data_IF_819236784562
#
_entry.id   IF_819236784562
#
_cell.length_a   1.000
_cell.length_b   1.000
_cell.length_c   1.000
_cell.angle_alpha   90.00
_cell.angle_beta   90.00
_cell.angle_gamma   90.00
#
_symmetry.space_group_name_H-M   'P 1'
#
loop_
_entity.id
_entity.type
_entity.pdbx_description
1 polymer ?
#
# COMPACT_ATOMS: atom_id res chain seq x y z
N UNK A 1 5.11 12.02 14.12
CA UNK A 1 4.99 12.86 12.80
C UNK A 1 5.33 14.20 12.92
N UNK A 2 5.95 14.57 12.25
CA UNK A 2 6.16 16.26 12.21
C UNK A 2 5.25 17.02 11.97
N UNK A 3 5.53 18.37 13.33
CA UNK A 3 4.05 19.45 13.03
C UNK A 3 4.84 20.68 12.06
N UNK A 4 4.10 20.54 11.12
CA UNK A 4 4.41 21.80 10.07
C UNK A 4 2.92 22.74 10.25
N UNK A 5 3.76 23.72 11.01
CA UNK A 5 2.18 24.84 11.53
C UNK A 5 1.91 26.03 10.54
N UNK A 6 3.03 26.13 9.31
CA UNK A 6 3.11 27.59 8.70
C UNK A 6 3.50 27.06 7.40
N UNK A 7 2.93 27.38 6.13
CA UNK A 7 3.52 27.06 4.57
C UNK A 7 3.47 28.18 3.99
N UNK A 8 4.53 29.06 3.88
CA UNK A 8 4.83 30.09 3.22
C UNK A 8 5.36 29.95 2.04
N UNK A 9 6.04 29.27 1.47
CA UNK A 9 6.51 29.54 0.74
C UNK A 9 6.64 27.87 -0.08
N UNK A 10 6.71 27.86 -1.40
CA UNK A 10 7.28 26.90 -2.08
C UNK A 10 7.39 25.66 -1.59
N UNK A 11 8.75 25.90 -0.95
CA UNK A 11 9.70 24.79 0.01
C UNK A 11 8.78 24.65 1.06
N UNK A 12 8.27 25.40 1.61
CA UNK A 12 7.61 24.74 3.19
C UNK A 12 6.59 23.91 2.30
N UNK A 13 5.57 23.96 1.07
CA UNK A 13 4.88 22.87 0.56
C UNK A 13 5.12 22.41 0.15
N UNK A 14 6.42 21.93 -0.24
CA UNK A 14 7.23 20.53 -0.63
C UNK A 14 7.48 19.84 0.36
N UNK A 15 8.04 20.59 1.31
CA UNK A 15 8.48 19.60 2.63
C UNK A 15 7.02 19.05 3.58
N UNK A 16 5.82 19.55 3.49
CA UNK A 16 4.67 19.20 4.08
C UNK A 16 3.93 18.16 3.00
N UNK A 17 4.00 18.22 1.66
CA UNK A 17 3.73 17.33 0.88
C UNK A 17 4.88 15.75 1.15
N UNK A 18 6.13 16.15 1.50
CA UNK A 18 6.99 14.94 1.15
C UNK A 18 6.48 13.95 3.07
N UNK A 19 6.49 15.16 4.06
CA UNK A 19 6.46 14.30 5.24
C UNK A 19 4.75 13.21 5.05
N UNK A 20 3.79 14.18 4.96
CA UNK A 20 2.51 13.67 4.76
C UNK A 20 2.46 12.19 3.39
N UNK A 21 3.61 12.16 2.03
CA UNK A 21 3.30 11.44 1.45
C UNK A 21 4.03 10.08 2.05
N UNK A 22 4.70 10.24 2.56
CA UNK A 22 5.94 9.15 3.78
C UNK A 22 4.80 8.63 4.14
N UNK A 23 3.89 9.70 5.17
CA UNK A 23 3.25 8.63 6.43
C UNK A 23 2.17 8.15 5.04
N UNK A 24 1.17 8.64 4.38
CA UNK A 24 0.89 7.56 3.59
C UNK A 24 1.29 6.05 2.74
N UNK A 25 2.09 6.24 1.94
CA UNK A 25 2.67 5.16 2.43
C UNK A 25 2.81 3.73 3.02
N UNK A 26 3.18 4.52 4.17
CA UNK A 26 3.22 3.80 5.45
C UNK A 26 2.30 3.12 5.90
N UNK A 27 0.80 3.72 6.10
CA UNK A 27 -0.64 3.68 6.64
C UNK A 27 -1.11 3.05 6.08
N UNK A 28 -1.01 3.31 4.38
CA UNK A 28 -1.49 2.21 3.15
C UNK A 28 -1.33 1.30 3.60
N UNK A 29 0.05 0.71 3.54
CA UNK A 29 0.54 -0.91 4.18
C UNK A 29 0.36 -1.27 5.37
N UNK A 30 -0.26 -0.40 6.41
CA UNK A 30 -0.09 -1.13 7.52
C UNK A 30 -1.11 -1.14 7.91
N UNK A 31 -2.34 -0.70 7.26
CA UNK A 31 -3.91 -0.92 7.57
C UNK A 31 -4.29 -2.35 6.81
N UNK A 32 -3.01 -2.73 5.74
CA UNK A 32 -3.56 -3.55 5.01
C UNK A 32 -3.29 -4.72 5.76
N UNK A 33 -1.95 -4.82 6.31
CA UNK A 33 -1.32 -5.97 6.92
C UNK A 33 -2.19 -6.17 8.63
N UNK A 34 -2.93 -5.12 8.99
CA UNK A 34 -3.50 -5.35 9.64
C UNK A 34 -4.30 -5.97 9.47
N UNK A 35 -5.39 -5.54 8.55
CA UNK A 35 -6.67 -6.16 8.11
C UNK A 35 -6.67 -7.60 7.85
N UNK A 36 -5.56 -8.05 6.99
CA UNK A 36 -5.25 -9.43 6.75
C UNK A 36 -4.78 -10.04 8.43
N UNK A 37 -4.36 -9.60 9.06
CA UNK A 37 -4.38 -10.29 10.35
C UNK A 37 -5.96 -10.82 11.46
N UNK A 38 -6.53 -9.92 10.46
CA UNK A 38 -8.36 -9.90 11.64
C UNK A 38 -8.94 -11.23 10.49
N UNK A 39 -9.13 -12.24 11.07
CA UNK A 39 -10.40 -13.09 10.52
C UNK A 39 -11.42 -12.64 9.37
N UNK A 40 -11.55 -13.25 8.19
CA UNK A 40 -12.72 -12.56 7.32
C UNK A 40 -14.09 -12.98 8.08
N UNK A 41 -14.66 -12.24 8.29
CA UNK A 41 -16.30 -12.08 8.41
C UNK A 41 -16.79 -13.16 10.25
N UNK A 42 -15.39 -12.24 11.19
CA UNK A 42 -15.86 -12.96 12.54
C UNK A 42 -16.28 -11.64 13.17
N UNK A 43 -16.01 -10.45 12.86
CA UNK A 43 -16.00 -9.32 13.73
C UNK A 43 -16.71 -8.26 12.35
N UNK A 44 -17.77 -7.71 13.10
CA UNK A 44 -18.72 -6.53 12.23
C UNK A 44 -19.18 -5.40 13.88
N UNK A 45 -19.17 -4.46 12.78
CA UNK A 45 -19.38 -3.02 13.72
C UNK A 45 -20.76 -2.62 12.89
N UNK A 46 -21.25 -1.14 13.10
CA UNK A 46 -21.81 -0.66 13.21
C UNK A 46 -21.36 0.45 12.36
N UNK A 47 -21.64 1.01 10.99
CA UNK A 47 -20.56 2.15 10.33
C UNK A 47 -21.17 3.50 10.65
N UNK A 48 -20.62 4.28 11.40
CA UNK A 48 -20.89 5.52 11.37
C UNK A 48 -21.38 6.57 10.35
N UNK A 49 -20.34 5.83 9.45
CA UNK A 49 -20.57 6.50 7.83
C UNK A 49 -21.28 6.34 7.01
N UNK A 50 -20.89 4.89 6.77
CA UNK A 50 -22.11 4.01 5.48
C UNK A 50 -23.42 3.59 6.05
N UNK A 51 -23.82 3.76 7.43
CA UNK A 51 -25.38 3.12 8.31
C UNK A 51 -25.57 2.54 7.92
N UNK A 52 -24.43 1.18 7.95
CA UNK A 52 -24.61 -0.36 7.88
C UNK A 52 -23.71 -1.29 8.87
N UNK A 53 -24.26 -2.72 8.76
CA UNK A 53 -23.53 -3.06 9.55
C UNK A 53 -22.26 -3.79 8.58
N UNK A 54 -20.70 -3.45 8.95
CA UNK A 54 -19.86 -3.55 7.99
C UNK A 54 -18.78 -5.13 8.78
N UNK A 55 -17.86 -5.57 7.83
CA UNK A 55 -17.13 -6.39 8.41
C UNK A 55 -15.63 -5.42 8.65
N UNK A 56 -14.92 -5.74 9.83
CA UNK A 56 -14.31 -4.89 10.38
C UNK A 56 -12.73 -5.03 9.01
N UNK A 57 -12.67 -6.27 9.08
CA UNK A 57 -11.65 -6.58 8.05
C UNK A 57 -11.55 -5.81 6.80
N UNK A 58 -13.00 -5.94 6.51
CA UNK A 58 -13.28 -5.13 4.96
C UNK A 58 -13.21 -4.03 4.87
N UNK A 59 -13.53 -3.35 6.05
CA UNK A 59 -13.68 -1.63 5.92
C UNK A 59 -12.14 -1.65 6.05
N UNK A 60 -11.41 -2.24 7.07
CA UNK A 60 -9.60 -1.32 7.08
C UNK A 60 -9.00 -1.49 5.88
N UNK A 61 -9.28 -2.70 4.58
CA UNK A 61 -8.65 -2.96 3.75
C UNK A 61 -8.72 -1.40 2.83
N UNK A 62 -10.55 -1.19 2.89
CA UNK A 62 -11.26 -0.08 2.26
C UNK A 62 -10.62 1.04 2.08
N UNK A 63 -10.36 1.30 3.62
CA UNK A 63 -9.41 2.27 4.35
C UNK A 63 -8.15 2.38 3.81
N UNK A 64 -7.31 1.65 3.91
CA UNK A 64 -6.09 1.36 3.57
C UNK A 64 -5.62 1.62 2.21
N UNK A 65 -7.10 1.52 0.89
CA UNK A 65 -6.75 1.69 -0.26
C UNK A 65 -7.49 3.33 -0.76
N UNK A 66 -8.12 3.94 0.46
CA UNK A 66 -8.01 4.96 0.33
C UNK A 66 -6.85 6.06 0.82
N UNK A 67 -6.05 5.64 1.51
CA UNK A 67 -4.95 6.29 1.67
C UNK A 67 -3.56 5.77 0.49
N UNK A 68 -3.83 4.86 0.08
CA UNK A 68 -3.21 4.86 -1.12
C UNK A 68 -3.64 5.59 -2.93
N UNK A 69 -5.07 6.30 -2.31
CA UNK A 69 -5.50 7.74 -3.22
C UNK A 69 -4.53 8.98 -2.53
N UNK A 70 -4.92 9.12 -1.24
CA UNK A 70 -4.40 10.12 -0.90
C UNK A 70 -2.85 10.30 -1.39
N UNK A 71 -1.99 9.32 -1.07
CA UNK A 71 -0.86 8.85 -1.72
C UNK A 71 -0.72 9.74 -2.99
N UNK A 72 -1.40 9.18 -4.11
CA UNK A 72 -1.36 9.37 -5.25
C UNK A 72 -1.72 10.23 -5.39
N UNK A 73 -2.47 11.36 -4.85
CA UNK A 73 -2.73 13.26 -4.73
C UNK A 73 -1.92 13.83 -4.86
N UNK A 74 -1.13 12.96 -3.34
CA UNK A 74 -0.06 14.06 -3.00
C UNK A 74 1.01 13.85 -4.00
N UNK A 75 1.48 13.13 -3.97
CA UNK A 75 2.59 12.43 -5.04
C UNK A 75 2.41 13.59 -6.50
N UNK A 76 0.94 13.85 -7.15
CA UNK A 76 0.69 14.66 -8.23
C UNK A 76 1.40 16.03 -7.44
N UNK A 77 0.81 16.64 -7.00
CA UNK A 77 0.69 17.98 -6.94
C UNK A 77 2.36 18.14 -6.31
N UNK A 78 3.29 17.45 -5.70
CA UNK A 78 4.32 17.49 -5.92
C UNK A 78 5.21 17.33 -6.90
N UNK A 79 5.18 16.52 -7.78
CA UNK A 79 5.47 16.29 -9.36
C UNK A 79 4.77 17.72 -10.06
N UNK A 80 3.92 18.30 -9.82
CA UNK A 80 3.60 19.49 -10.37
C UNK A 80 4.34 20.90 -10.35
N UNK A 81 4.92 20.77 -8.50
CA UNK A 81 5.60 21.35 -8.10
C UNK A 81 6.80 21.38 -8.61
N UNK A 82 7.60 20.71 -9.32
CA UNK A 82 8.65 20.30 -10.13
C UNK A 82 9.75 19.11 -9.32
N UNK A 83 8.88 18.58 -8.14
CA UNK A 83 9.64 17.67 -7.33
C UNK A 83 9.75 16.29 -7.49
N UNK A 84 10.70 15.25 -7.13
CA UNK A 84 10.67 13.57 -7.35
C UNK A 84 9.73 13.64 -5.84
N UNK A 85 8.87 12.46 -6.16
CA UNK A 85 7.77 11.42 -5.36
C UNK A 85 9.09 11.18 -4.41
N UNK A 86 8.70 11.19 -3.06
CA UNK A 86 9.21 10.24 -2.30
C UNK A 86 8.83 8.98 -2.35
N UNK A 87 9.18 7.31 -2.11
CA UNK A 87 8.89 6.33 -1.24
C UNK A 87 9.54 6.10 -0.55
N UNK A 88 9.62 6.96 0.79
CA UNK A 88 10.38 6.87 2.27
C UNK A 88 8.93 6.78 2.65
N UNK A 89 8.94 5.80 3.70
CA UNK A 89 7.69 5.30 4.49
C UNK A 89 8.16 5.87 6.09
N UNK A 90 7.15 6.11 6.63
CA UNK A 90 7.08 6.15 8.12
C UNK A 90 7.04 4.64 8.55
N UNK A 91 7.61 4.56 10.12
CA UNK A 91 7.53 3.04 10.76
C UNK A 91 6.19 2.63 10.77
N UNK A 92 6.44 1.32 10.79
CA UNK A 92 4.70 0.65 10.47
C UNK A 92 5.36 -0.88 12.03
N UNK A 93 4.26 -0.75 11.99
CA UNK A 93 3.80 -1.52 13.43
C UNK A 93 3.13 -2.74 13.52
N UNK A 94 2.88 -3.73 13.94
CA UNK A 94 1.64 -4.41 14.36
C UNK A 94 1.63 -5.52 15.48
N UNK A 95 0.36 -5.40 16.54
CA UNK A 95 0.74 -6.02 17.80
C UNK A 95 0.05 -7.00 17.74
N UNK A 96 -0.06 -7.89 18.68
CA UNK A 96 -0.63 -8.62 19.22
C UNK A 96 -2.31 -9.21 18.92
N UNK A 97 -2.91 -8.08 19.94
CA UNK A 97 -4.14 -7.91 19.69
C UNK A 97 -4.94 -7.30 18.43
N UNK A 98 -6.05 -7.49 18.35
CA UNK A 98 -6.56 -6.75 16.91
C UNK A 98 -6.92 -5.18 17.45
N UNK A 99 -7.43 -5.78 18.56
CA UNK A 99 -7.86 -4.07 19.11
C UNK A 99 -6.60 -3.06 18.88
N UNK A 100 -5.40 -3.51 19.57
CA UNK A 100 -4.30 -2.94 19.49
C UNK A 100 -4.01 -1.94 18.14
N UNK A 101 -3.98 -3.03 17.25
CA UNK A 101 -3.90 -2.63 15.47
C UNK A 101 -4.79 -1.63 15.35
N UNK A 102 -5.74 -1.72 15.74
CA UNK A 102 -6.94 -0.47 15.33
C UNK A 102 -7.25 0.67 16.13
N UNK A 103 -6.72 0.56 17.19
CA UNK A 103 -6.24 1.78 18.31
C UNK A 103 -4.73 2.39 17.79
N UNK A 104 -3.89 2.03 17.66
CA UNK A 104 -2.82 2.58 16.02
C UNK A 104 -3.58 3.03 14.92
N UNK A 105 -4.14 2.25 14.53
CA UNK A 105 -5.11 3.02 13.22
C UNK A 105 -5.47 4.33 13.30
N UNK A 106 -6.34 4.25 14.66
CA UNK A 106 -7.15 5.58 15.02
C UNK A 106 -6.44 6.44 15.38
N UNK A 107 -5.07 6.33 15.85
CA UNK A 107 -4.05 6.93 16.05
C UNK A 107 -3.11 7.82 15.30
N UNK A 108 -3.01 6.91 14.20
CA UNK A 108 -2.22 7.45 12.81
C UNK A 108 -3.41 8.56 12.36
N UNK A 109 -4.76 8.10 12.16
CA UNK A 109 -5.62 9.24 11.53
C UNK A 109 -5.61 10.55 12.52
N UNK A 110 -5.33 10.50 13.78
CA UNK A 110 -5.51 11.43 14.63
C UNK A 110 -4.54 12.24 14.31
N UNK A 111 -3.26 11.75 14.25
CA UNK A 111 -1.82 12.49 13.94
C UNK A 111 -2.15 12.95 12.51
N UNK A 112 -2.68 12.85 11.64
CA UNK A 112 -2.31 13.16 9.99
C UNK A 112 -3.71 14.57 10.03
N UNK A 113 -4.64 14.29 10.59
CA UNK A 113 -5.68 15.37 10.72
C UNK A 113 -5.20 16.60 11.25
N UNK A 114 -4.34 16.26 12.80
CA UNK A 114 -3.54 17.04 13.09
C UNK A 114 -2.74 17.94 12.68
N UNK A 115 -1.68 17.31 11.75
CA UNK A 115 -0.76 17.62 10.75
C UNK A 115 -1.68 18.44 9.85
N UNK A 116 -2.66 18.10 9.01
CA UNK A 116 -2.98 18.73 7.85
C UNK A 116 -4.26 20.24 8.37
N UNK A 117 -4.95 19.77 9.56
CA UNK A 117 -5.71 20.96 10.37
C UNK A 117 -4.95 22.07 10.75
N UNK A 118 -3.81 21.64 10.91
CA UNK A 118 -2.89 22.91 11.88
C UNK A 118 -1.85 23.44 10.38
N UNK A 119 -1.66 23.22 9.19
CA UNK A 119 -1.16 23.48 8.57
C UNK A 119 -1.56 24.76 7.91
N UNK A 120 -1.38 25.87 8.27
CA UNK A 120 -1.42 27.34 7.65
C UNK A 120 -1.31 27.49 6.40
N UNK A 121 -1.54 27.28 5.22
CA UNK A 121 -1.18 27.71 3.94
C UNK A 121 -1.38 28.89 3.55
N UNK A 122 -0.31 29.81 3.20
CA UNK A 122 -0.24 31.06 2.58
C UNK A 122 -1.16 31.31 1.29
N UNK A 123 -2.46 32.24 1.04
CA UNK A 123 -2.76 31.74 -0.79
C UNK A 123 -1.50 32.45 -1.27
N UNK A 124 -1.79 31.86 -2.40
CA UNK A 124 -0.82 31.55 -3.58
C UNK A 124 0.76 30.61 -3.78
N UNK A 125 0.93 30.53 -2.13
CA UNK A 125 1.56 29.32 -2.71
C UNK A 125 1.87 27.95 -3.26
N UNK A 126 0.81 27.51 -3.51
CA UNK A 126 0.32 26.61 -4.28
C UNK A 126 -1.17 26.65 -4.59
N UNK A 127 -2.12 26.81 -5.50
CA UNK A 127 -3.45 27.25 -5.66
C UNK A 127 -4.55 25.80 -5.04
N UNK A 128 -3.99 24.61 -5.18
CA UNK A 128 -4.87 23.20 -5.43
C UNK A 128 -3.85 22.47 -3.64
N UNK A 129 -3.17 22.83 -3.61
CA UNK A 129 -3.00 22.36 -2.52
C UNK A 129 -3.27 22.56 -1.04
N UNK A 130 -4.05 23.96 -0.85
CA UNK A 130 -5.10 23.82 0.72
C UNK A 130 -6.53 22.99 0.19
N UNK A 131 -6.83 23.02 -0.89
CA UNK A 131 -8.01 22.08 -0.97
C UNK A 131 -7.63 20.93 -0.81
N UNK A 132 -7.27 20.33 -1.37
CA UNK A 132 -6.57 19.07 -1.64
C UNK A 132 -6.01 18.63 -0.07
N UNK A 133 -5.55 19.35 0.76
CA UNK A 133 -5.02 18.90 2.18
C UNK A 133 -6.56 19.12 2.79
N UNK A 134 -7.37 19.68 2.81
CA UNK A 134 -8.45 19.92 3.50
C UNK A 134 -9.49 19.13 3.09
N UNK A 135 -9.43 18.11 1.59
CA UNK A 135 -10.49 16.92 1.39
C UNK A 135 -9.56 15.62 2.19
N UNK A 136 -8.62 15.60 1.83
CA UNK A 136 -7.43 14.38 2.82
C UNK A 136 -8.22 14.73 4.03
N UNK A 137 -7.77 15.52 4.60
CA UNK A 137 -8.15 15.71 6.31
C UNK A 137 -9.68 15.25 6.61
N UNK A 138 -10.77 15.72 5.38
CA UNK A 138 -12.17 15.22 6.16
C UNK A 138 -12.14 13.77 5.86
N UNK A 139 -11.72 12.93 4.87
CA UNK A 139 -11.41 11.65 4.76
C UNK A 139 -10.35 11.12 6.49
N UNK A 140 -9.89 11.70 6.49
CA UNK A 140 -9.02 10.92 7.50
C UNK A 140 -9.68 11.59 9.09
N UNK A 141 -10.44 12.24 9.33
CA UNK A 141 -11.95 12.17 10.31
C UNK A 141 -12.72 11.43 10.03
N UNK A 142 -13.36 11.05 9.14
CA UNK A 142 -14.27 9.90 8.50
C UNK A 142 -13.41 8.43 9.28
N UNK A 143 -12.36 8.20 8.70
CA UNK A 143 -11.41 7.32 9.03
C UNK A 143 -10.98 6.94 10.78
N UNK A 144 -10.75 7.86 11.27
CA UNK A 144 -10.51 8.00 12.79
C UNK A 144 -11.76 7.59 13.16
N UNK A 145 -13.18 7.72 13.22
CA UNK A 145 -14.55 7.61 13.54
C UNK A 145 -14.78 5.89 12.86
N UNK A 146 -14.42 5.57 12.09
CA UNK A 146 -14.61 4.43 12.01
C UNK A 146 -13.62 3.27 12.38
N UNK A 147 -12.38 3.51 12.99
CA UNK A 147 -12.11 2.86 13.71
C UNK A 147 -12.37 2.69 14.67
N UNK A 148 -12.69 3.87 15.02
CA UNK A 148 -13.20 3.99 16.64
C UNK A 148 -13.97 3.14 16.79
N UNK A 149 -15.32 3.37 16.27
CA UNK A 149 -16.55 2.19 16.22
C UNK A 149 -16.23 1.13 16.19
N UNK A 150 -15.00 0.63 15.33
CA UNK A 150 -14.80 -0.78 15.17
C UNK A 150 -14.22 -1.17 16.75
N UNK A 151 -13.04 -0.54 17.62
CA UNK A 151 -12.32 -0.46 18.84
C UNK A 151 -13.86 -0.60 20.05
N UNK A 152 -15.03 -0.05 19.39
CA UNK A 152 -16.20 0.26 20.32
C UNK A 152 -17.18 -1.28 20.23
N UNK A 153 -16.93 -1.54 19.22
CA UNK A 153 -17.84 -2.69 18.88
C UNK A 153 -16.92 -4.19 19.21
N UNK A 154 -15.97 -4.12 19.40
CA UNK A 154 -14.72 -5.50 19.92
C UNK A 154 -14.92 -5.09 21.27
N UNK A 155 -14.97 -4.20 21.87
CA UNK A 155 -15.07 -3.86 23.09
C UNK A 155 -16.62 -4.29 24.05
N UNK A 156 -17.61 -4.11 23.25
CA UNK A 156 -18.70 -4.27 23.77
C UNK A 156 -18.90 -5.70 23.51
N UNK A 157 -18.54 -6.33 22.36
CA UNK A 157 -18.76 -8.00 22.03
C UNK A 157 -17.14 -9.12 22.90
N UNK A 158 -17.37 -8.43 23.88
CA UNK A 158 -16.24 -8.99 24.76
C UNK A 158 -15.01 -9.74 24.15
N UNK A 159 -14.62 -8.73 23.10
CA UNK A 159 -13.50 -9.74 21.92
C UNK A 159 -12.18 -8.18 21.67
N UNK A 160 -11.96 -7.92 23.32
CA UNK A 160 -11.25 -6.06 23.64
C UNK A 160 -9.47 -7.26 23.67
N UNK A 161 -9.80 -9.05 24.24
CA UNK A 161 -8.31 -9.89 23.98
C UNK A 161 -8.34 -10.64 22.78
N UNK A 162 -9.02 -10.08 22.06
CA UNK A 162 -8.64 -11.01 20.46
C UNK A 162 -7.48 -11.11 19.95
N UNK A 163 -6.88 -12.03 19.94
CA UNK A 163 -5.63 -12.24 19.08
C UNK A 163 -5.63 -12.08 17.71
N UNK A 164 -4.92 -11.29 17.06
CA UNK A 164 -4.74 -11.57 15.45
C UNK A 164 -4.69 -13.13 14.80
N UNK A 165 -4.60 -13.42 13.76
CA UNK A 165 -3.99 -14.28 12.64
C UNK A 165 -2.28 -14.49 12.95
N UNK A 166 -1.69 -15.57 13.01
CA UNK A 166 -0.48 -15.49 12.92
C UNK A 166 0.40 -16.10 12.41
N UNK A 167 1.93 -16.02 12.23
CA UNK A 167 2.64 -16.57 11.04
C UNK A 167 2.38 -18.26 11.61
N UNK A 168 2.59 -19.08 10.34
CA UNK A 168 2.69 -20.10 10.51
C UNK A 168 3.49 -20.79 10.88
N UNK A 169 4.19 -21.11 11.97
CA UNK A 169 5.61 -21.86 12.40
C UNK A 169 6.22 -22.58 11.28
N UNK A 170 5.60 -23.44 10.56
CA UNK A 170 6.11 -23.90 9.50
C UNK A 170 6.64 -23.13 7.99
N UNK A 171 6.42 -21.79 7.99
CA UNK A 171 6.54 -20.91 7.28
C UNK A 171 7.97 -21.10 6.36
N UNK A 172 9.26 -21.19 7.31
CA UNK A 172 10.61 -21.18 6.74
C UNK A 172 10.70 -22.89 6.31
N UNK A 173 9.67 -24.32 6.69
CA UNK A 173 10.34 -25.17 6.61
C UNK A 173 9.32 -25.57 4.92
N UNK A 174 8.05 -24.66 4.71
CA UNK A 174 7.37 -24.86 3.84
C UNK A 174 7.60 -24.31 2.77
N UNK A 175 8.01 -24.86 1.66
CA UNK A 175 8.32 -24.10 0.37
C UNK A 175 7.49 -22.98 -0.20
N UNK A 176 6.25 -23.84 -0.43
CA UNK A 176 4.70 -23.17 -0.93
C UNK A 176 4.48 -21.51 -0.23
N UNK A 177 5.01 -21.75 1.07
CA UNK A 177 4.60 -20.36 2.16
C UNK A 177 5.54 -19.27 2.00
N UNK A 178 7.13 -19.74 1.48
CA UNK A 178 8.13 -18.86 1.70
C UNK A 178 8.25 -18.46 0.07
N UNK A 179 7.54 -19.23 -1.31
CA UNK A 179 7.49 -18.57 -2.54
C UNK A 179 6.34 -17.53 -2.55
N UNK A 180 5.32 -17.93 -1.86
CA UNK A 180 4.00 -17.01 -1.67
C UNK A 180 4.85 -15.80 -1.01
N UNK A 181 4.91 -15.92 0.01
CA UNK A 181 5.64 -14.43 0.71
C UNK A 181 6.31 -13.80 0.09
N UNK A 182 7.46 -13.98 -0.48
CA UNK A 182 7.67 -13.55 -1.46
C UNK A 182 7.13 -13.29 -3.00
N UNK A 183 6.40 -14.02 -3.20
CA UNK A 183 5.49 -13.62 -4.38
C UNK A 183 4.72 -12.17 -4.14
N UNK A 184 4.15 -12.44 -2.70
CA UNK A 184 3.40 -11.09 -1.93
C UNK A 184 4.22 -9.82 -1.91
N UNK A 185 5.27 -9.82 -1.63
CA UNK A 185 6.40 -9.08 -1.79
C UNK A 185 6.54 -8.23 -2.58
N UNK A 186 6.88 -8.96 -3.63
CA UNK A 186 7.00 -8.32 -5.41
C UNK A 186 5.78 -8.01 -5.64
N UNK A 187 4.76 -8.29 -5.62
CA UNK A 187 3.51 -7.81 -6.18
C UNK A 187 3.58 -6.24 -5.36
N UNK A 188 3.52 -6.09 -3.89
CA UNK A 188 3.35 -4.67 -3.30
C UNK A 188 4.44 -3.96 -3.74
N UNK A 189 5.59 -4.69 -4.10
CA UNK A 189 6.41 -3.43 -4.52
C UNK A 189 6.63 -3.30 -5.83
N UNK A 190 5.92 -3.92 -7.09
CA UNK A 190 5.84 -3.31 -8.32
C UNK A 190 4.71 -2.67 -8.16
N UNK A 191 3.75 -3.02 -7.71
CA UNK A 191 2.80 -1.82 -7.56
C UNK A 191 3.50 -0.54 -7.14
N UNK A 192 4.15 -0.16 -5.78
CA UNK A 192 4.48 1.23 -5.88
C UNK A 192 5.45 1.49 -6.98
N UNK A 193 6.06 1.01 -7.34
CA UNK A 193 7.25 0.95 -8.39
C UNK A 193 6.85 1.35 -9.90
N UNK A 194 5.73 1.05 -9.99
CA UNK A 194 4.86 1.45 -11.10
C UNK A 194 4.06 2.72 -10.55
N UNK A 195 3.06 2.84 -9.57
CA UNK A 195 3.16 4.30 -8.95
C UNK A 195 3.84 5.22 -9.06
N UNK A 196 5.30 5.14 -8.76
CA UNK A 196 6.23 5.95 -8.59
C UNK A 196 6.25 6.45 -10.56
N UNK A 197 6.59 5.40 -11.34
CA UNK A 197 6.79 6.10 -12.41
C UNK A 197 5.51 6.78 -13.07
N UNK A 198 4.41 6.61 -12.59
CA UNK A 198 3.17 7.16 -13.01
C UNK A 198 3.32 8.89 -12.45
N UNK A 199 3.87 8.62 -11.64
CA UNK A 199 4.21 10.16 -10.70
C UNK A 199 5.02 11.12 -11.82
N UNK A 200 6.11 9.96 -12.63
CA UNK A 200 7.38 10.86 -12.90
C UNK A 200 6.98 10.90 -14.29
N UNK A 201 6.14 10.08 -14.77
CA UNK A 201 5.81 9.99 -16.50
C UNK A 201 4.29 10.97 -16.83
N UNK A 202 3.48 11.35 -15.64
CA UNK A 202 2.29 12.09 -16.37
C UNK A 202 1.81 12.67 -16.93
N UNK A 203 2.92 13.83 -17.84
CA UNK A 203 2.96 14.42 -18.65
C UNK A 203 2.51 13.37 -20.11
N UNK A 204 2.69 12.26 -20.00
CA UNK A 204 2.96 11.05 -21.10
C UNK A 204 1.36 10.39 -20.64
N UNK A 205 0.50 11.09 -20.86
CA UNK A 205 -0.87 10.09 -20.58
C UNK A 205 -1.16 8.83 -20.86
N UNK A 206 -0.86 8.32 -22.09
CA UNK A 206 -0.63 7.10 -22.89
C UNK A 206 0.10 5.88 -21.58
N UNK A 207 1.42 6.25 -21.54
CA UNK A 207 1.96 5.92 -20.86
C UNK A 207 1.94 5.58 -18.97
N UNK A 208 1.23 6.78 -18.83
CA UNK A 208 1.05 6.98 -17.14
C UNK A 208 -0.17 6.22 -17.06
N UNK A 209 -1.29 5.93 -17.83
CA UNK A 209 -2.50 5.10 -17.96
C UNK A 209 -2.22 3.62 -18.04
N UNK A 210 -1.38 3.31 -18.77
CA UNK A 210 -0.33 1.67 -18.67
C UNK A 210 -0.05 1.35 -17.53
N UNK A 211 1.01 2.20 -16.78
CA UNK A 211 1.51 2.20 -16.00
C UNK A 211 0.54 2.20 -14.41
N UNK A 212 -0.31 2.73 -14.12
CA UNK A 212 -1.14 3.18 -13.61
C UNK A 212 -2.33 2.02 -13.64
N UNK A 213 -2.70 1.03 -14.70
CA UNK A 213 -3.18 -0.07 -14.88
C UNK A 213 -2.33 -1.20 -14.41
N UNK A 214 -1.19 -1.35 -14.54
CA UNK A 214 -0.55 -2.79 -14.03
C UNK A 214 -0.31 -2.25 -12.67
N UNK A 215 -0.25 -1.06 -12.17
CA UNK A 215 0.02 -0.73 -10.67
C UNK A 215 -1.37 -1.24 -9.78
N UNK A 216 -2.92 -1.39 -10.42
CA UNK A 216 -3.97 -1.84 -9.61
C UNK A 216 -4.24 -3.32 -9.95
N UNK A 217 -3.09 -3.77 -11.16
CA UNK A 217 -3.46 -5.41 -11.03
C UNK A 217 -2.18 -5.57 -10.05
N UNK A 218 -1.24 -5.01 -9.79
CA UNK A 218 -0.26 -5.72 -8.77
C UNK A 218 -1.14 -5.34 -7.65
N UNK A 219 -1.66 -4.44 -7.21
CA UNK A 219 -2.38 -4.28 -6.16
C UNK A 219 -3.98 -5.55 -5.90
N UNK A 220 -4.35 -5.78 -6.99
CA UNK A 220 -4.61 -7.13 -7.09
C UNK A 220 -4.37 -8.16 -6.62
N UNK A 221 -3.50 -8.42 -7.23
CA UNK A 221 -2.66 -9.58 -6.56
C UNK A 221 -2.11 -9.92 -5.39
N UNK A 222 -1.45 -9.00 -4.85
CA UNK A 222 -1.12 -8.35 -3.30
C UNK A 222 -2.17 -9.15 -2.56
N UNK A 223 -3.48 -8.20 -2.60
CA UNK A 223 -4.92 -8.69 -2.11
C UNK A 223 -5.07 -10.29 -2.45
N UNK A 224 -5.15 -10.92 -3.34
CA UNK A 224 -5.42 -12.28 -3.39
C UNK A 224 -4.69 -12.91 -2.98
N UNK A 225 -2.97 -13.18 -3.60
CA UNK A 225 -1.77 -13.50 -2.24
C UNK A 225 -2.03 -13.39 -0.94
N UNK A 226 -2.02 -12.10 -0.55
CA UNK A 226 -2.43 -12.23 0.71
C UNK A 226 -3.58 -13.28 0.78
N UNK A 227 -4.99 -13.73 0.79
CA UNK A 227 -5.94 -14.15 0.73
C UNK A 227 -4.95 -15.30 0.81
N UNK A 228 -4.36 -15.95 -0.29
CA UNK A 228 -3.51 -17.71 -0.48
C UNK A 228 -3.02 -17.58 0.88
N UNK A 229 -2.27 -16.69 1.23
CA UNK A 229 -1.08 -17.04 2.77
C UNK A 229 -2.48 -17.32 3.78
N UNK A 230 -3.30 -16.51 3.83
CA UNK A 230 -4.13 -16.44 5.23
C UNK A 230 -5.01 -18.10 5.01
N UNK A 231 -5.49 -18.25 4.00
CA UNK A 231 -5.94 -20.11 3.80
C UNK A 231 -5.09 -21.55 4.09
N UNK A 232 -3.95 -20.90 3.46
CA UNK A 232 -2.27 -21.80 4.14
C UNK A 232 -2.21 -22.01 5.12
N UNK A 233 -3.02 -21.38 6.05
CA UNK A 233 -2.63 -20.99 7.52
C UNK A 233 -1.52 -20.11 7.81
N UNK A 234 -0.96 -19.15 7.02
CA UNK A 234 0.06 -18.00 7.00
C UNK A 234 -0.30 -16.32 7.34
N UNK A 235 -0.11 -15.59 7.61
CA UNK A 235 0.05 -14.14 7.47
C UNK A 235 1.17 -13.52 6.40
N UNK A 236 0.47 -12.38 6.23
CA UNK A 236 1.67 -11.37 5.50
C UNK A 236 2.43 -10.96 6.32
N UNK A 237 4.01 -11.51 5.89
CA UNK A 237 5.54 -10.63 6.72
C UNK A 237 5.74 -9.85 6.43
N UNK A 238 6.35 -8.70 7.43
CA UNK A 238 6.22 -7.39 7.49
C UNK A 238 8.42 -7.28 6.83
N UNK A 239 8.73 -7.06 5.77
CA UNK A 239 10.16 -7.43 5.89
C UNK A 239 10.73 -6.44 6.53
N UNK A 240 11.96 -6.94 7.05
CA UNK A 240 12.81 -6.00 8.45
C UNK A 240 12.35 -5.82 9.25
N UNK A 241 11.17 -6.58 9.49
CA UNK A 241 10.58 -6.25 10.67
C UNK A 241 11.13 -7.15 12.38
N UNK A 242 11.51 -6.53 13.26
CA UNK A 242 11.87 -7.14 14.73
C UNK A 242 10.82 -7.04 15.54
N UNK A 243 10.69 -7.74 16.18
CA UNK A 243 9.40 -8.64 17.23
C UNK A 243 10.08 -8.54 18.64
N UNK A 244 9.69 -7.83 19.26
CA UNK A 244 9.39 -7.56 20.78
C UNK A 244 9.19 -8.20 21.14
N UNK A 245 9.62 -8.23 23.20
CA UNK A 245 9.45 -9.53 23.94
C UNK A 245 7.64 -9.04 24.23
N UNK A 246 7.28 -8.70 23.69
CA UNK A 246 5.64 -8.54 23.69
C UNK A 246 4.54 -8.88 22.65
N UNK A 247 6.14 -9.00 21.51
CA UNK A 247 4.92 -9.81 20.42
C UNK A 247 4.76 -8.57 19.47
N UNK A 248 4.96 -6.71 19.62
CA UNK A 248 4.77 -6.42 18.68
C UNK A 248 6.11 -6.68 17.43
N UNK A 249 5.40 -6.72 16.17
CA UNK A 249 6.55 -6.42 15.10
C UNK A 249 6.30 -4.67 14.86
N UNK A 250 8.05 -4.55 14.48
CA UNK A 250 8.23 -3.09 14.09
C UNK A 250 9.21 -3.09 13.20
N UNK A 251 8.70 -2.38 11.43
CA UNK A 251 9.34 -1.92 10.83
C UNK A 251 9.69 -0.58 10.46
N UNK A 252 10.65 -0.28 10.57
CA UNK A 252 11.14 1.16 10.22
C UNK A 252 11.24 2.12 8.78
N UNK A 253 11.05 0.46 8.06
CA UNK A 253 11.40 0.31 6.49
C UNK A 253 10.79 -1.00 5.95
N UNK A 254 9.41 -0.77 6.06
CA UNK A 254 8.76 -1.75 5.55
C UNK A 254 8.39 -2.32 3.80
N UNK A 255 9.04 -0.85 3.06
CA UNK A 255 9.51 -0.72 1.30
C UNK A 255 11.23 -0.31 0.93
N UNK A 256 11.22 -0.26 0.11
CA UNK A 256 12.45 0.04 -0.31
C UNK A 256 12.17 1.89 -0.60
N UNK A 257 13.13 2.69 -0.33
CA UNK A 257 13.25 3.91 -0.08
C UNK A 257 13.12 4.15 -2.04
N UNK A 258 14.02 3.56 -2.51
CA UNK A 258 14.58 4.00 -3.94
C UNK A 258 14.07 2.78 -5.18
N UNK A 259 13.49 3.44 -6.35
CA UNK A 259 13.04 2.17 -7.47
C UNK A 259 14.44 2.82 -8.34
N UNK A 260 14.76 1.74 -8.92
CA UNK A 260 15.97 2.16 -10.29
C UNK A 260 15.19 2.78 -11.32
N UNK A 261 15.67 4.01 -12.30
CA UNK A 261 15.08 4.13 -13.65
C UNK A 261 14.56 5.34 -13.09
N UNK A 262 15.56 6.27 -14.13
CA UNK A 262 15.45 7.71 -13.60
C UNK A 262 14.81 8.56 -14.71
N UNK A 263 14.59 7.53 -16.02
CA UNK A 263 13.97 8.03 -17.33
C UNK A 263 13.03 6.75 -17.75
N UNK A 264 11.88 6.94 -18.67
CA UNK A 264 11.21 6.18 -19.14
C UNK A 264 11.84 5.18 -19.62
N UNK A 265 12.73 4.55 -20.53
CA UNK A 265 13.60 4.02 -20.89
C UNK A 265 14.16 2.74 -20.18
N UNK A 266 14.96 3.72 -18.93
CA UNK A 266 15.13 3.10 -17.96
C UNK A 266 14.19 1.89 -16.50
N UNK A 267 13.32 3.19 -16.87
CA UNK A 267 12.56 2.66 -16.27
C UNK A 267 11.73 1.05 -16.59
N UNK A 268 11.36 1.53 -17.75
CA UNK A 268 10.94 0.07 -18.34
C UNK A 268 12.13 -1.07 -18.51
N UNK A 269 13.23 -0.63 -18.41
CA UNK A 269 13.79 -1.49 -18.31
C UNK A 269 14.51 -2.21 -17.49
N UNK A 270 14.24 -1.38 -16.23
CA UNK A 270 13.76 -2.44 -14.85
C UNK A 270 12.66 -3.17 -14.61
N UNK A 271 11.19 -2.61 -15.14
CA UNK A 271 10.27 -3.26 -14.66
C UNK A 271 10.38 -4.71 -15.45
N UNK A 272 10.50 -4.65 -17.07
CA UNK A 272 10.84 -5.97 -17.64
C UNK A 272 11.05 -7.22 -17.14
N UNK A 273 12.59 -7.19 -16.79
CA UNK A 273 13.13 -7.99 -15.76
C UNK A 273 12.24 -8.62 -14.80
N UNK A 274 12.07 -7.51 -13.76
CA UNK A 274 11.07 -7.77 -12.71
C UNK A 274 10.03 -8.76 -12.65
N UNK A 275 9.30 -8.58 -13.70
CA UNK A 275 7.76 -8.99 -14.03
C UNK A 275 8.10 -10.45 -14.52
N UNK A 276 9.56 -10.45 -15.29
CA UNK A 276 9.52 -11.71 -16.00
C UNK A 276 9.90 -13.09 -14.31
N UNK A 277 10.80 -12.62 -13.50
CA UNK A 277 11.37 -12.76 -12.10
C UNK A 277 10.01 -13.23 -11.54
N UNK A 278 8.74 -12.78 -11.63
CA UNK A 278 7.43 -12.83 -10.95
C UNK A 278 7.07 -14.01 -11.80
N UNK A 279 6.56 -13.76 -13.21
CA UNK A 279 6.38 -14.82 -13.71
C UNK A 279 7.26 -16.15 -13.62
N UNK A 280 8.40 -16.25 -13.50
CA UNK A 280 8.73 -17.45 -13.13
C UNK A 280 8.93 -17.78 -11.38
N UNK A 281 8.19 -17.11 -10.89
CA UNK A 281 7.97 -17.16 -9.44
C UNK A 281 6.61 -17.95 -9.02
N UNK A 282 5.40 -17.36 -9.72
CA UNK A 282 4.32 -17.66 -10.01
C UNK A 282 4.37 -19.14 -10.52
N UNK A 283 5.07 -19.37 -12.02
CA UNK A 283 4.91 -20.77 -12.84
C UNK A 283 5.56 -21.54 -11.65
N UNK A 284 6.85 -21.64 -10.67
CA UNK A 284 7.29 -22.22 -9.71
C UNK A 284 6.07 -22.72 -8.55
N UNK A 285 5.11 -21.60 -7.90
CA UNK A 285 4.23 -21.61 -7.05
C UNK A 285 2.94 -22.43 -7.94
N UNK A 286 2.80 -22.06 -8.70
CA UNK A 286 1.56 -23.40 -9.38
C UNK A 286 1.70 -24.70 -9.39
N UNK A 287 3.46 -24.87 -9.59
CA UNK A 287 4.01 -26.29 -9.84
C UNK A 287 4.27 -27.24 -8.18
N UNK A 288 4.53 -26.32 -7.23
CA UNK A 288 4.27 -26.28 -5.74
C UNK A 288 2.71 -27.08 -5.35
N UNK A 289 1.69 -26.33 -5.45
CA UNK A 289 0.42 -26.30 -4.80
C UNK A 289 -0.42 -26.99 -5.59
N UNK A 290 -1.36 -28.22 -4.89
CA UNK A 290 -1.67 -28.74 -5.15
C UNK A 290 -2.95 -28.58 -6.15
N UNK A 291 -3.29 -29.51 -7.48
CA UNK A 291 -4.83 -28.65 -7.72
C UNK A 291 -6.18 -29.03 -6.95
N UNK A 292 -6.16 -27.20 -7.42
CA UNK A 292 -7.61 -26.79 -6.87
C UNK A 292 -8.02 -25.49 -6.46
N UNK A 293 -8.65 -24.35 -5.88
CA UNK A 293 -9.15 -23.42 -6.27
C UNK A 293 -7.58 -22.83 -6.20
N UNK A 294 -6.62 -22.61 -5.26
CA UNK A 294 -5.91 -22.04 -4.92
C UNK A 294 -4.64 -22.28 -6.32
N UNK A 295 -4.85 -23.50 -6.82
CA UNK A 295 -3.52 -23.74 -7.85
C UNK A 295 -4.34 -22.55 -9.09
N UNK A 296 -5.27 -22.88 -8.97
CA UNK A 296 -6.48 -21.95 -10.19
C UNK A 296 -6.40 -20.60 -10.34
N UNK A 297 -6.03 -20.16 -8.79
CA UNK A 297 -5.81 -18.59 -8.59
C UNK A 297 -4.67 -17.83 -8.80
N UNK A 298 -3.69 -18.89 -8.63
CA UNK A 298 -2.34 -18.85 -9.04
C UNK A 298 -2.08 -18.73 -10.74
N UNK A 299 -2.71 -20.18 -11.51
CA UNK A 299 -2.77 -19.26 -12.74
C UNK A 299 -3.18 -18.54 -13.12
N UNK A 300 -4.60 -18.14 -13.17
CA UNK A 300 -4.99 -16.68 -13.24
C UNK A 300 -3.96 -15.25 -12.64
N UNK A 301 -3.54 -15.13 -11.82
CA UNK A 301 -2.35 -14.20 -12.20
C UNK A 301 -1.18 -14.65 -12.70
N UNK A 302 -0.43 -15.55 -12.85
CA UNK A 302 0.46 -16.00 -13.84
C UNK A 302 -0.05 -15.50 -15.23
N UNK A 303 -1.30 -15.83 -15.60
CA UNK A 303 -1.81 -15.20 -17.02
C UNK A 303 -1.40 -13.83 -17.17
N UNK A 304 -2.02 -13.00 -15.91
CA UNK A 304 -2.09 -12.01 -16.17
C UNK A 304 -0.94 -10.84 -15.92
N UNK A 305 0.00 -11.84 -15.10
CA UNK A 305 1.76 -11.04 -14.99
C UNK A 305 2.08 -11.55 -16.37
N UNK A 306 2.04 -12.67 -17.34
CA UNK A 306 2.68 -12.59 -18.37
C UNK A 306 2.03 -11.69 -19.62
N UNK A 307 0.54 -10.96 -19.47
CA UNK A 307 0.15 -10.20 -20.57
C UNK A 307 0.91 -8.18 -19.72
N UNK A 308 1.82 -8.37 -18.40
CA UNK A 308 2.06 -7.27 -18.42
C UNK A 308 3.54 -7.55 -18.92
N UNK A 309 4.50 -8.46 -18.64
CA UNK A 309 5.79 -8.65 -20.00
C UNK A 309 5.28 -8.00 -20.60
N UNK A 310 4.06 -8.86 -21.80
CA UNK A 310 4.30 -8.83 -23.41
C UNK A 310 3.73 -6.92 -23.49
N UNK A 311 3.27 -6.63 -22.54
CA UNK A 311 2.88 -5.24 -22.93
C UNK A 311 4.69 -4.15 -22.42
N UNK A 312 4.89 -4.70 -21.22
CA UNK A 312 6.18 -3.64 -20.98
C UNK A 312 6.84 -3.87 -22.46
N UNK A 313 7.50 -5.62 -22.79
CA UNK A 313 8.57 -5.30 -23.91
C UNK A 313 8.29 -4.58 -25.21
N UNK A 314 6.36 -4.36 -25.22
CA UNK A 314 6.45 -3.60 -26.58
C UNK A 314 6.81 -2.15 -25.98
N UNK A 315 6.49 -1.71 -24.98
CA UNK A 315 6.43 -0.43 -25.07
C UNK A 315 8.23 -0.18 -25.03
N UNK A 316 9.21 -1.07 -23.99
CA UNK A 316 10.61 -0.62 -24.09
C UNK A 316 11.16 -0.53 -25.63
N UNK A 317 9.73 -1.53 -26.52
CA UNK A 317 10.78 -1.62 -27.57
C UNK A 317 10.53 -0.49 -28.55
N UNK A 318 9.15 0.29 -28.16
CA UNK A 318 9.28 1.62 -29.26
C UNK A 318 9.40 2.34 -28.51
N UNK A 319 10.06 2.74 -26.81
CA UNK A 319 10.91 3.85 -26.59
C UNK A 319 12.27 3.80 -27.08
N UNK A 320 13.07 2.33 -27.95
CA UNK A 320 14.59 2.19 -28.21
C UNK A 320 14.26 3.07 -29.32
N UNK A 321 12.97 2.58 -30.27
CA UNK A 321 12.85 3.39 -31.82
C UNK A 321 12.57 4.53 -31.64
N UNK A 322 12.12 5.45 -30.88
CA UNK A 322 12.13 6.83 -30.71
C UNK A 322 13.18 7.46 -29.77
N UNK A 323 14.53 7.57 -31.01
CA UNK A 323 15.81 8.48 -30.62
C UNK A 323 15.11 9.52 -30.61
N UNK A 324 15.50 10.41 -29.25
CA UNK A 324 15.18 11.91 -28.90
C UNK A 324 14.10 12.34 -28.07
N UNK A 325 13.60 10.73 -27.50
CA UNK A 325 12.27 11.80 -26.22
C UNK A 325 13.44 10.60 -24.79
N UNK A 326 14.39 11.77 -24.61
CA UNK A 326 14.95 11.50 -23.28
C UNK A 326 14.05 12.34 -22.34
#
# INVERSE_FOLDING_TARGET
>A
MERIRSVKTPEDALHLLDVALAHEWAVSFEYVIHAYSIPKGKYFYDDPILKQRTDVRAQTIQIGIDEMYHALQLGIVLTQMGAAPTFRTDEVLRYPRIIDNLKRDKMTEDQVTDLYQSARIEPGVEPKLENMIWNISYDEVRHASQFQAMIDALEASGNAEALRLQASPERESRDDLRLLQAICRTENELMHRYLKYVLMFGEYQDLAQRLFKNSINHMRHWDKTSGLLIRLGDVIAIENAETDAKGVERSPRPMPTEYPGADRRSALETLVPAEKDLVAAYEKAVALVPPGEIQDQLRLQLGLTREHVYTQEKLLADARRIKGIV
#
